data_IF_827236575992
#
_entry.id   IF_827236575992
#
_cell.length_a   1.000
_cell.length_b   1.000
_cell.length_c   1.000
_cell.angle_alpha   90.00
_cell.angle_beta   90.00
_cell.angle_gamma   90.00
#
_symmetry.space_group_name_H-M   'P 1'
#
loop_
_entity.id
_entity.type
_entity.pdbx_description
1 polymer ?
#
# COMPACT_ATOMS: atom_id res chain seq x y z
N UNK A 1 -2.49 -4.02 -22.00
CA UNK A 1 -2.25 -4.06 -21.85
C UNK A 1 -2.07 -4.24 -20.85
N UNK A 2 -2.05 -3.91 -20.27
CA UNK A 2 -1.69 -4.05 -19.61
C UNK A 2 -1.75 -3.34 -18.27
N UNK A 3 -2.18 -3.65 -18.01
CA UNK A 3 -2.31 -3.27 -16.63
C UNK A 3 -1.50 -3.37 -15.90
N UNK A 4 -1.00 -3.10 -15.33
CA UNK A 4 0.07 -4.05 -14.31
C UNK A 4 -0.35 -3.15 -13.03
N UNK A 5 -0.75 -1.85 -13.37
CA UNK A 5 -0.51 -1.13 -11.74
C UNK A 5 -2.13 -1.06 -11.48
N UNK A 6 -2.90 -2.19 -11.11
CA UNK A 6 -4.30 -1.84 -10.87
C UNK A 6 -4.64 -1.68 -9.56
N UNK A 7 -5.38 -1.32 -9.34
CA UNK A 7 -6.28 -0.98 -7.39
C UNK A 7 -7.39 -1.27 -7.58
N UNK A 8 -7.74 -2.44 -6.76
CA UNK A 8 -9.17 -2.75 -6.51
C UNK A 8 -9.26 -3.44 -5.10
N UNK A 9 -10.85 -3.04 -4.78
CA UNK A 9 -11.62 -3.36 -3.91
C UNK A 9 -11.00 -5.49 -3.97
N UNK A 10 -10.88 -6.06 -3.14
CA UNK A 10 -10.38 -7.81 -2.90
C UNK A 10 -11.87 -8.05 -2.46
N UNK A 11 -12.00 -7.23 -1.04
CA UNK A 11 -12.75 -8.14 -0.28
C UNK A 11 -13.03 -6.72 0.82
N UNK A 12 -14.41 -7.27 1.38
CA UNK A 12 -14.58 -6.63 2.71
C UNK A 12 -14.81 -7.52 3.95
N UNK A 13 -14.30 -7.31 4.99
CA UNK A 13 -14.53 -8.25 5.98
C UNK A 13 -15.21 -8.12 6.94
N UNK A 14 -16.57 -8.17 7.50
CA UNK A 14 -17.40 -7.80 8.13
C UNK A 14 -17.22 -8.10 9.76
N UNK A 15 -17.47 -7.43 10.31
CA UNK A 15 -17.18 -7.85 12.15
C UNK A 15 -17.54 -6.62 13.16
N UNK A 16 -17.00 -6.86 14.02
CA UNK A 16 -17.12 -5.47 14.80
C UNK A 16 -16.34 -4.46 14.46
N UNK A 17 -15.27 -4.72 13.64
CA UNK A 17 -14.77 -3.76 13.19
C UNK A 17 -14.28 -4.02 11.72
N UNK A 18 -15.26 -3.08 10.31
CA UNK A 18 -15.39 -3.68 9.12
C UNK A 18 -14.15 -2.95 8.67
N UNK A 19 -13.41 -3.90 7.46
CA UNK A 19 -12.40 -3.69 7.21
C UNK A 19 -12.49 -3.73 5.62
N UNK A 20 -12.21 -3.08 4.94
CA UNK A 20 -11.49 -2.96 3.58
C UNK A 20 -10.18 -3.38 2.97
N UNK A 21 -10.69 -4.72 2.03
CA UNK A 21 -9.31 -5.55 1.24
C UNK A 21 -8.62 -4.69 0.34
N UNK A 22 -7.69 -4.02 0.08
CA UNK A 22 -7.43 -3.93 -1.36
C UNK A 22 -6.45 -4.82 -1.83
N UNK A 23 -6.55 -4.63 -2.99
CA UNK A 23 -4.78 -5.50 -3.30
C UNK A 23 -4.64 -4.41 -4.67
N UNK A 24 -3.12 -4.40 -5.10
CA UNK A 24 -2.88 -4.10 -6.33
C UNK A 24 -1.25 -4.43 -6.44
N UNK A 25 -1.27 -3.98 -7.40
CA UNK A 25 0.02 -4.65 -8.75
C UNK A 25 -0.49 -6.19 -9.10
N UNK A 26 0.74 -6.23 -9.61
CA UNK A 26 0.94 -7.95 -10.25
C UNK A 26 1.58 -8.60 -8.72
N UNK A 27 1.86 -8.06 -7.89
CA UNK A 27 2.75 -9.04 -6.53
C UNK A 27 1.03 -8.99 -5.81
N UNK A 28 0.29 -8.60 -5.99
CA UNK A 28 -0.99 -9.26 -5.11
C UNK A 28 -0.84 -8.55 -4.09
N UNK A 29 -0.23 -7.59 -3.56
CA UNK A 29 -0.02 -6.53 -2.59
C UNK A 29 -1.02 -5.97 -1.83
N UNK A 30 -1.59 -6.35 -0.68
CA UNK A 30 -2.65 -6.33 -0.16
C UNK A 30 -2.69 -5.56 1.14
N UNK A 31 -3.52 -4.47 1.32
CA UNK A 31 -3.74 -3.11 2.21
C UNK A 31 -5.24 -3.22 2.84
N UNK A 32 -5.02 -3.16 4.06
CA UNK A 32 -6.39 -3.57 4.80
C UNK A 32 -6.47 -1.82 5.79
N UNK A 33 -7.40 -1.29 5.19
CA UNK A 33 -7.91 -0.05 5.74
C UNK A 33 -9.44 -0.40 6.56
N UNK A 34 -9.65 0.42 7.52
CA UNK A 34 -11.05 0.13 8.35
C UNK A 34 -11.90 0.79 8.06
N UNK A 35 -13.22 0.88 7.53
CA UNK A 35 -14.36 0.61 7.09
C UNK A 35 -14.83 1.84 8.45
N UNK A 36 -14.96 3.25 8.34
CA UNK A 36 -15.85 3.72 9.35
C UNK A 36 -17.56 3.77 8.46
N UNK A 37 -18.19 4.68 9.60
CA UNK A 37 -19.42 5.04 9.67
C UNK A 37 -19.92 5.38 8.46
N UNK A 38 -21.16 5.37 8.15
CA UNK A 38 -22.02 5.89 7.08
C UNK A 38 -22.56 4.77 6.31
N UNK A 39 -22.49 5.29 5.07
CA UNK A 39 -23.01 4.89 3.81
C UNK A 39 -21.71 4.14 3.30
N UNK A 40 -21.81 2.87 2.57
CA UNK A 40 -20.87 2.01 2.53
C UNK A 40 -20.29 1.98 1.26
N UNK A 41 -20.37 2.72 0.09
CA UNK A 41 -19.75 3.19 -0.73
C UNK A 41 -19.21 4.35 -0.57
N UNK A 42 -19.52 5.24 0.51
CA UNK A 42 -18.58 6.48 0.98
C UNK A 42 -17.68 6.00 1.96
N UNK A 43 -17.61 5.07 2.77
CA UNK A 43 -16.74 4.47 3.98
C UNK A 43 -15.88 3.62 3.00
N UNK A 44 -16.25 2.85 1.86
CA UNK A 44 -15.21 2.75 0.88
C UNK A 44 -14.37 3.58 0.08
N UNK A 45 -14.46 4.67 -0.32
CA UNK A 45 -14.07 5.92 -0.71
C UNK A 45 -13.08 6.01 0.33
N UNK A 46 -13.49 6.61 1.27
CA UNK A 46 -12.83 7.08 2.16
C UNK A 46 -11.37 5.89 3.07
N UNK A 47 -12.25 4.87 2.58
CA UNK A 47 -10.77 3.55 3.02
C UNK A 47 -9.73 3.89 1.93
N UNK A 48 -10.16 3.96 0.65
CA UNK A 48 -8.97 3.81 -0.48
C UNK A 48 -8.15 4.94 -0.12
N UNK A 49 -8.68 6.26 0.22
CA UNK A 49 -8.24 7.37 0.39
C UNK A 49 -7.07 7.50 1.21
N UNK A 50 -7.61 6.49 2.70
CA UNK A 50 -6.15 5.83 3.77
C UNK A 50 -5.65 5.54 2.81
N UNK A 51 -5.37 4.24 2.11
CA UNK A 51 -5.33 3.94 1.50
C UNK A 51 -4.00 3.97 0.57
N UNK A 52 -4.34 4.95 -0.16
CA UNK A 52 -3.39 6.09 -0.54
C UNK A 52 -2.46 6.61 -0.61
N UNK A 53 -2.66 7.04 1.02
CA UNK A 53 -1.95 7.95 2.07
C UNK A 53 -0.87 6.95 2.39
N UNK A 54 -1.01 6.09 2.80
CA UNK A 54 -0.27 4.49 3.19
C UNK A 54 0.78 4.49 2.43
N UNK A 55 -0.13 3.94 1.69
CA UNK A 55 0.84 3.30 0.40
C UNK A 55 2.26 4.55 -0.60
N UNK A 56 1.76 5.87 -0.63
CA UNK A 56 2.70 6.87 -0.55
C UNK A 56 3.72 7.25 -0.04
N UNK A 57 3.13 6.56 1.77
CA UNK A 57 4.19 6.88 2.29
C UNK A 57 4.97 5.38 2.52
N UNK A 58 4.72 4.27 2.09
CA UNK A 58 5.31 3.53 1.86
C UNK A 58 6.39 3.46 0.64
N UNK A 59 5.56 4.10 -0.40
CA UNK A 59 6.87 4.24 -1.67
C UNK A 59 7.80 5.15 -1.36
N UNK A 60 7.62 6.12 -0.28
CA UNK A 60 8.56 6.80 -0.13
C UNK A 60 9.88 6.27 1.08
N UNK A 61 9.68 5.63 2.01
CA UNK A 61 10.26 5.26 2.66
C UNK A 61 10.95 4.01 2.01
N UNK A 62 10.21 3.00 0.93
CA UNK A 62 11.19 2.36 0.49
C UNK A 62 12.12 2.81 -0.73
N UNK A 63 12.29 3.98 -0.82
CA UNK A 63 13.01 4.93 -1.98
C UNK A 63 13.99 5.23 -0.98
N UNK A 64 13.56 5.96 -0.06
CA UNK A 64 14.99 6.12 1.25
C UNK A 64 15.76 4.97 1.26
N UNK A 65 14.99 3.89 1.66
CA UNK A 65 15.79 2.89 2.43
C UNK A 65 16.59 2.04 0.88
N UNK A 66 16.02 1.93 -0.40
CA UNK A 66 17.15 1.80 -1.56
C UNK A 66 18.07 2.48 -1.21
N UNK A 67 18.12 4.04 -1.49
CA UNK A 67 19.12 5.38 -1.13
C UNK A 67 20.04 4.45 -0.79
N UNK A 68 19.81 4.33 0.78
CA UNK A 68 20.67 3.89 1.82
C UNK A 68 21.24 3.01 1.14
N UNK A 69 20.80 2.07 0.74
CA UNK A 69 22.00 0.53 0.69
C UNK A 69 22.61 0.95 -0.48
N UNK A 70 22.02 1.51 -1.45
CA UNK A 70 22.91 2.20 -2.40
C UNK A 70 23.90 3.08 -2.48
N UNK A 71 23.56 3.71 -1.34
CA UNK A 71 24.93 4.51 -0.60
C UNK A 71 25.98 3.91 0.16
N UNK A 72 25.39 2.82 0.60
CA UNK A 72 26.57 1.95 1.51
C UNK A 72 27.49 0.87 0.36
N UNK A 73 26.41 0.50 -0.75
CA UNK A 73 27.37 -0.09 -2.09
C UNK A 73 28.25 0.86 -2.58
N UNK A 74 27.95 2.09 -3.30
CA UNK A 74 28.85 2.68 -3.44
C UNK A 74 30.16 3.00 -2.67
N UNK A 75 30.14 3.18 -1.03
CA UNK A 75 30.81 3.41 -0.65
C UNK A 75 32.16 1.93 -0.69
N UNK A 76 31.80 1.15 -1.00
CA UNK A 76 32.94 0.41 -1.49
C UNK A 76 32.81 -0.83 -0.30
N UNK A 77 33.54 -1.52 -0.79
CA UNK A 77 33.64 -2.76 -0.57
C UNK A 77 34.79 -3.01 1.03
N UNK A 78 34.53 -2.18 0.70
CA UNK A 78 35.17 -2.57 1.30
C UNK A 78 35.54 -3.40 2.43
N UNK A 79 35.19 -3.72 1.88
CA UNK A 79 35.01 -4.45 2.14
C UNK A 79 35.51 -4.88 3.09
N UNK A 80 35.46 -4.85 2.57
CA UNK A 80 35.86 -5.09 2.44
C UNK A 80 35.61 -5.56 3.17
#
# INVERSE_FOLDING_TARGET
>A
MSDETTFELASIQFGAEPVAVFRFGYERFELRARLGPGNLEHAIAAAAEVAASVFARWSHEALAFAQRVRAGADRGPVHQ
#
